data_IF_648769587184
#
_entry.id   IF_648769587184
#
_cell.length_a   1.000
_cell.length_b   1.000
_cell.length_c   1.000
_cell.angle_alpha   90.00
_cell.angle_beta   90.00
_cell.angle_gamma   90.00
#
_symmetry.space_group_name_H-M   'P 1'
#
loop_
_entity.id
_entity.type
_entity.pdbx_description
1 polymer ?
2 polymer ?
3 non-polymer ?
4 non-polymer ?
5 non-polymer ?
6 non-polymer ?
7 water ?
#
# COMPACT_ATOMS: atom_id res chain seq x y z
N UNK A 1 10.92 -17.91 -23.78
CA UNK A 1 10.20 -17.76 -22.47
C UNK A 1 9.05 -16.76 -22.62
N UNK A 2 8.01 -16.93 -21.80
CA UNK A 2 6.88 -16.00 -21.80
C UNK A 2 6.64 -15.50 -20.38
N UNK A 3 6.27 -14.24 -20.28
CA UNK A 3 6.18 -13.58 -18.99
C UNK A 3 5.11 -14.17 -18.07
N UNK A 4 4.06 -14.78 -18.64
CA UNK A 4 2.96 -15.32 -17.82
C UNK A 4 3.33 -16.64 -17.14
N UNK A 5 4.41 -17.28 -17.61
CA UNK A 5 4.90 -18.48 -16.98
C UNK A 5 6.17 -18.21 -16.18
N UNK A 6 6.08 -18.37 -14.87
CA UNK A 6 7.25 -18.32 -14.00
C UNK A 6 7.88 -16.92 -14.07
N UNK A 7 7.06 -15.93 -14.41
CA UNK A 7 7.52 -14.53 -14.59
C UNK A 7 8.56 -14.35 -15.70
N UNK A 8 8.56 -15.24 -16.70
CA UNK A 8 9.56 -15.21 -17.77
C UNK A 8 10.97 -15.47 -17.30
N UNK A 9 11.10 -16.00 -16.07
CA UNK A 9 12.41 -16.14 -15.38
C UNK A 9 12.97 -14.87 -14.76
N UNK A 10 12.30 -13.73 -14.99
CA UNK A 10 12.74 -12.44 -14.47
C UNK A 10 12.52 -12.31 -12.96
N UNK A 11 13.43 -11.59 -12.33
CA UNK A 11 13.34 -11.25 -10.91
C UNK A 11 12.23 -10.24 -10.67
N UNK A 12 12.15 -9.23 -11.54
CA UNK A 12 11.16 -8.17 -11.47
C UNK A 12 10.24 -8.17 -12.68
N UNK A 13 10.35 -7.19 -13.57
CA UNK A 13 9.36 -6.97 -14.63
C UNK A 13 9.77 -7.67 -15.92
N UNK A 14 8.77 -8.01 -16.74
CA UNK A 14 8.97 -8.87 -17.92
C UNK A 14 8.14 -8.35 -19.08
N UNK A 15 8.78 -8.19 -20.25
CA UNK A 15 8.09 -7.85 -21.51
C UNK A 15 8.28 -8.96 -22.54
N UNK A 16 7.16 -9.40 -23.12
CA UNK A 16 7.17 -10.29 -24.29
C UNK A 16 7.45 -9.46 -25.55
N UNK A 17 8.22 -10.02 -26.47
CA UNK A 17 8.49 -9.37 -27.74
C UNK A 17 8.16 -10.32 -28.90
N UNK A 18 8.15 -9.75 -30.10
CA UNK A 18 7.79 -10.50 -31.30
C UNK A 18 8.88 -11.54 -31.59
N UNK A 19 8.47 -12.80 -31.57
CA UNK A 19 9.36 -13.96 -31.68
C UNK A 19 9.32 -14.71 -30.37
N UNK A 20 10.22 -15.69 -30.22
CA UNK A 20 10.45 -16.30 -28.91
C UNK A 20 11.38 -15.38 -28.12
N UNK A 21 11.03 -14.10 -28.05
CA UNK A 21 11.84 -13.09 -27.37
C UNK A 21 11.19 -12.55 -26.10
N UNK A 22 12.04 -12.18 -25.15
CA UNK A 22 11.61 -11.73 -23.83
C UNK A 22 12.68 -10.78 -23.29
N UNK A 23 12.28 -9.67 -22.69
CA UNK A 23 13.19 -8.80 -21.99
C UNK A 23 12.74 -8.59 -20.56
N UNK A 24 13.66 -8.78 -19.62
CA UNK A 24 13.43 -8.47 -18.22
C UNK A 24 13.84 -7.04 -17.98
N UNK A 25 13.19 -6.40 -17.00
CA UNK A 25 13.52 -5.02 -16.65
C UNK A 25 13.48 -4.88 -15.12
N UNK A 26 14.02 -3.78 -14.61
CA UNK A 26 14.09 -3.54 -13.17
C UNK A 26 13.47 -2.17 -12.84
N UNK A 27 13.01 -2.05 -11.61
CA UNK A 27 12.43 -0.81 -11.09
C UNK A 27 13.55 0.22 -11.01
N UNK A 28 13.16 1.50 -10.98
CA UNK A 28 14.15 2.55 -10.71
C UNK A 28 14.89 2.22 -9.42
N UNK A 29 16.20 2.51 -9.38
CA UNK A 29 17.03 2.17 -8.22
C UNK A 29 17.65 0.78 -8.30
N UNK A 30 17.42 0.10 -9.44
CA UNK A 30 18.02 -1.19 -9.72
C UNK A 30 18.54 -1.25 -11.13
N UNK A 31 19.52 -2.12 -11.38
CA UNK A 31 19.99 -2.41 -12.74
C UNK A 31 20.00 -3.90 -13.01
N UNK A 32 19.87 -4.25 -14.27
CA UNK A 32 19.77 -5.64 -14.69
C UNK A 32 21.16 -6.21 -14.88
N UNK A 33 21.39 -7.40 -14.33
CA UNK A 33 22.68 -8.08 -14.48
C UNK A 33 22.80 -8.74 -15.86
N UNK A 34 24.01 -9.20 -16.17
CA UNK A 34 24.34 -9.85 -17.46
C UNK A 34 23.60 -11.16 -17.70
N UNK A 35 23.10 -11.80 -16.64
CA UNK A 35 22.24 -12.98 -16.80
C UNK A 35 20.89 -12.65 -17.46
N UNK A 36 20.58 -11.36 -17.53
CA UNK A 36 19.37 -10.87 -18.17
C UNK A 36 18.10 -11.01 -17.36
N UNK A 37 18.22 -11.49 -16.12
CA UNK A 37 17.05 -11.76 -15.25
C UNK A 37 17.16 -11.07 -13.88
N UNK A 38 18.37 -10.95 -13.33
CA UNK A 38 18.56 -10.48 -11.95
C UNK A 38 18.68 -8.94 -11.90
N UNK A 39 18.18 -8.37 -10.79
CA UNK A 39 18.19 -6.93 -10.50
C UNK A 39 19.03 -6.66 -9.26
N UNK A 40 19.96 -5.73 -9.34
CA UNK A 40 20.76 -5.37 -8.22
C UNK A 40 20.58 -3.87 -7.89
N UNK A 41 20.51 -3.51 -6.60
CA UNK A 41 20.39 -2.08 -6.25
C UNK A 41 21.49 -1.20 -6.80
N UNK A 42 21.11 -0.01 -7.23
CA UNK A 42 22.04 1.00 -7.67
C UNK A 42 22.07 2.19 -6.71
N UNK A 43 21.20 2.19 -5.71
CA UNK A 43 21.16 3.27 -4.72
C UNK A 43 21.14 2.69 -3.32
N UNK A 44 21.28 3.57 -2.33
CA UNK A 44 21.37 3.15 -0.94
C UNK A 44 20.05 2.58 -0.44
N UNK A 45 18.94 3.21 -0.82
CA UNK A 45 17.61 2.85 -0.30
C UNK A 45 16.63 2.49 -1.43
N UNK A 46 16.86 1.34 -2.12
CA UNK A 46 15.96 1.00 -3.21
C UNK A 46 14.60 0.62 -2.67
N UNK A 47 13.55 0.74 -3.47
CA UNK A 47 12.21 0.42 -2.97
C UNK A 47 12.11 -1.06 -2.62
N UNK A 48 11.23 -1.37 -1.66
CA UNK A 48 10.86 -2.73 -1.40
C UNK A 48 11.90 -3.55 -0.67
N UNK A 49 12.97 -2.91 -0.20
CA UNK A 49 14.02 -3.55 0.60
C UNK A 49 14.04 -2.96 2.02
N UNK A 50 14.32 -3.80 3.00
CA UNK A 50 14.31 -3.35 4.40
C UNK A 50 15.73 -3.25 4.93
N UNK A 51 16.31 -2.03 5.02
CA UNK A 51 17.71 -1.85 5.38
C UNK A 51 18.23 -2.58 6.61
N UNK A 52 17.46 -2.62 7.70
CA UNK A 52 18.01 -3.26 8.92
C UNK A 52 18.14 -4.77 8.73
N UNK A 53 17.27 -5.35 7.92
CA UNK A 53 17.39 -6.77 7.54
C UNK A 53 18.45 -7.03 6.46
N UNK A 54 18.57 -6.14 5.47
CA UNK A 54 19.61 -6.27 4.44
C UNK A 54 21.00 -6.18 5.05
N UNK A 55 21.17 -5.26 6.00
CA UNK A 55 22.36 -5.22 6.83
C UNK A 55 22.47 -6.48 7.70
N UNK A 56 21.32 -6.94 8.20
CA UNK A 56 21.14 -8.23 8.90
C UNK A 56 20.70 -7.99 10.34
N UNK B 1 -5.07 -3.65 13.76
CA UNK B 1 -4.75 -5.03 13.42
C UNK B 1 -5.12 -5.98 14.57
N UNK B 2 -5.93 -6.98 14.27
CA UNK B 2 -6.32 -8.02 15.25
C UNK B 2 -5.52 -9.30 15.00
N UNK B 3 -4.91 -9.87 16.05
CA UNK B 3 -4.25 -11.15 15.99
C UNK B 3 -2.92 -11.18 15.26
N UNK B 4 -2.27 -10.01 15.16
CA UNK B 4 -0.92 -9.90 14.58
C UNK B 4 0.14 -9.75 15.66
N UNK B 5 1.22 -9.06 15.34
CA UNK B 5 2.28 -8.74 16.29
C UNK B 5 2.86 -7.38 16.02
N UNK B 6 3.69 -6.93 16.94
CA UNK B 6 4.39 -5.69 16.75
C UNK B 6 5.36 -5.84 15.56
N UNK B 7 5.24 -4.95 14.60
CA UNK B 7 6.25 -4.85 13.57
C UNK B 7 7.54 -4.31 14.21
N UNK B 8 8.64 -5.08 14.20
CA UNK B 8 9.87 -4.52 14.75
C UNK B 8 10.26 -3.21 14.06
N UNK B 9 10.66 -2.24 14.88
CA UNK B 9 10.96 -0.88 14.44
C UNK B 9 11.89 -0.89 13.22
N UNK B 10 11.45 -0.29 12.12
CA UNK B 10 12.27 -0.27 10.91
C UNK B 10 11.96 -1.38 9.91
N UNK B 11 11.11 -2.34 10.29
CA UNK B 11 10.76 -3.42 9.37
C UNK B 11 9.51 -3.20 8.53
N UNK B 12 8.85 -2.08 8.74
CA UNK B 12 7.74 -1.66 7.94
C UNK B 12 8.00 -0.20 7.47
N UNK B 13 9.17 0.07 6.83
CA UNK B 13 9.64 1.44 6.67
C UNK B 13 8.86 2.33 5.70
N UNK B 14 7.95 1.72 4.95
CA UNK B 14 7.06 2.38 4.00
C UNK B 14 5.73 2.77 4.61
N UNK B 15 5.48 2.36 5.85
CA UNK B 15 4.20 2.63 6.51
C UNK B 15 4.07 4.12 6.78
N UNK B 16 2.89 4.66 6.53
CA UNK B 16 2.60 6.08 6.79
C UNK B 16 1.47 6.18 7.81
N UNK B 17 1.59 7.14 8.72
CA UNK B 17 0.48 7.53 9.62
C UNK B 17 -0.06 8.86 9.14
N UNK B 18 -1.36 8.91 8.89
CA UNK B 18 -2.01 10.17 8.48
C UNK B 18 -2.72 10.77 9.71
N UNK B 19 -2.52 12.06 9.91
CA UNK B 19 -3.08 12.80 11.06
C UNK B 19 -3.95 13.96 10.56
N UNK B 20 -5.01 14.27 11.31
CA UNK B 20 -5.82 15.46 11.02
C UNK B 20 -5.96 16.20 12.36
N UNK B 21 -5.46 17.43 12.43
CA UNK B 21 -5.34 18.15 13.72
C UNK B 21 -4.67 17.34 14.90
N UNK B 22 -3.60 16.62 14.59
CA UNK B 22 -2.90 15.79 15.56
C UNK B 22 -3.48 14.41 15.81
N UNK B 23 -4.71 14.18 15.36
CA UNK B 23 -5.43 12.96 15.63
C UNK B 23 -5.23 11.92 14.53
N UNK B 24 -5.08 10.67 14.93
CA UNK B 24 -4.97 9.56 13.99
C UNK B 24 -6.16 9.52 13.03
N UNK B 25 -5.87 9.53 11.72
CA UNK B 25 -6.89 9.42 10.69
C UNK B 25 -6.88 8.05 10.01
N UNK B 26 -5.74 7.69 9.43
CA UNK B 26 -5.63 6.56 8.53
C UNK B 26 -4.17 6.17 8.39
N UNK B 27 -3.92 5.04 7.73
CA UNK B 27 -2.56 4.72 7.31
C UNK B 27 -2.40 5.02 5.84
N UNK B 28 -1.19 4.76 5.36
CA UNK B 28 -0.89 4.82 3.95
C UNK B 28 0.48 4.20 3.63
N UNK B 29 0.91 4.29 2.36
CA UNK B 29 2.14 3.65 1.91
C UNK B 29 2.97 4.63 1.11
N UNK B 30 4.22 4.83 1.52
CA UNK B 30 5.16 5.61 0.72
C UNK B 30 5.56 4.76 -0.51
N UNK B 31 5.44 5.33 -1.69
CA UNK B 31 5.89 4.67 -2.90
C UNK B 31 7.04 5.43 -3.63
N UNK B 32 7.31 6.66 -3.24
CA UNK B 32 8.59 7.29 -3.56
C UNK B 32 8.71 8.48 -2.62
N UNK B 33 9.68 9.37 -2.82
CA UNK B 33 9.96 10.36 -1.78
C UNK B 33 8.91 11.43 -1.57
N UNK B 34 7.98 11.59 -2.51
CA UNK B 34 6.92 12.58 -2.33
C UNK B 34 5.49 12.06 -2.50
N UNK B 35 5.32 10.78 -2.81
CA UNK B 35 4.01 10.21 -3.04
C UNK B 35 3.67 9.11 -2.04
N UNK B 36 2.43 9.17 -1.55
CA UNK B 36 1.84 8.20 -0.61
C UNK B 36 0.53 7.72 -1.19
N UNK B 37 0.24 6.41 -1.06
CA UNK B 37 -1.01 5.84 -1.50
C UNK B 37 -1.79 5.52 -0.24
N UNK B 38 -3.05 5.91 -0.24
CA UNK B 38 -3.99 5.63 0.87
C UNK B 38 -5.40 5.28 0.31
N UNK B 39 -6.42 5.28 1.18
CA UNK B 39 -7.80 4.96 0.77
C UNK B 39 -8.61 6.26 0.60
N UNK B 40 -9.41 6.33 -0.46
CA UNK B 40 -10.28 7.47 -0.70
C UNK B 40 -11.19 7.75 0.46
N UNK B 41 -11.71 6.67 1.08
CA UNK B 41 -12.73 6.85 2.13
C UNK B 41 -12.21 7.57 3.37
N UNK B 42 -10.90 7.55 3.59
CA UNK B 42 -10.29 8.29 4.68
C UNK B 42 -10.57 9.80 4.63
N UNK B 43 -10.93 10.32 3.46
CA UNK B 43 -11.08 11.77 3.25
C UNK B 43 -12.52 12.21 3.09
N UNK B 44 -13.47 11.34 3.38
CA UNK B 44 -14.89 11.67 3.17
C UNK B 44 -15.35 12.86 4.03
N UNK B 45 -14.81 13.01 5.22
CA UNK B 45 -15.31 14.00 6.18
C UNK B 45 -14.30 15.04 6.54
N UNK B 46 -13.33 15.30 5.69
CA UNK B 46 -12.30 16.27 6.04
C UNK B 46 -12.88 17.69 6.03
N UNK B 47 -12.56 18.45 7.07
CA UNK B 47 -13.09 19.79 7.28
C UNK B 47 -12.10 20.81 6.75
N UNK B 48 -10.94 20.86 7.39
CA UNK B 48 -9.84 21.72 6.95
C UNK B 48 -8.78 20.87 6.25
N UNK B 49 -8.81 20.89 4.91
CA UNK B 49 -7.85 20.15 4.11
C UNK B 49 -6.41 20.56 4.36
N UNK B 50 -6.19 21.69 5.02
CA UNK B 50 -4.85 22.24 5.15
C UNK B 50 -4.14 21.80 6.44
N UNK B 51 -4.82 20.98 7.25
CA UNK B 51 -4.24 20.41 8.48
C UNK B 51 -3.99 18.89 8.42
N UNK B 52 -3.90 18.37 7.20
CA UNK B 52 -3.56 16.97 7.00
C UNK B 52 -2.04 16.79 7.02
N UNK B 53 -1.55 15.84 7.83
CA UNK B 53 -0.12 15.61 7.99
C UNK B 53 0.17 14.16 7.74
N UNK B 54 1.28 13.88 7.04
CA UNK B 54 1.75 12.48 6.87
C UNK B 54 3.01 12.33 7.69
N UNK B 55 3.12 11.22 8.42
CA UNK B 55 4.30 10.96 9.22
C UNK B 55 4.94 9.65 8.75
N UNK B 56 6.21 9.73 8.43
CA UNK B 56 7.02 8.56 8.09
C UNK B 56 7.98 8.25 9.24
N UNK B 57 8.44 6.99 9.29
CA UNK B 57 9.42 6.57 10.26
C UNK B 57 8.85 6.45 11.66
N UNK B 58 7.52 6.42 11.74
CA UNK B 58 6.81 6.32 13.02
C UNK B 58 6.79 4.82 13.42
N UNK B 59 6.80 4.60 14.74
CA UNK B 59 6.73 3.27 15.30
C UNK B 59 5.89 3.26 16.59
N UNK B 60 6.40 3.89 17.63
CA UNK B 60 5.71 3.96 18.92
C UNK B 60 5.14 5.36 19.09
N UNK B 61 3.82 5.47 19.03
CA UNK B 61 3.14 6.77 19.07
C UNK B 61 3.29 7.51 20.41
N UNK B 62 3.79 6.83 21.42
CA UNK B 62 3.91 7.39 22.76
C UNK B 62 5.18 8.22 22.91
N UNK B 63 6.13 8.08 21.99
CA UNK B 63 7.42 8.71 22.15
C UNK B 63 7.94 9.34 20.86
N UNK B 64 8.91 10.21 21.00
CA UNK B 64 9.65 10.76 19.90
C UNK B 64 11.08 10.20 19.98
N UNK B 65 11.52 9.52 18.92
CA UNK B 65 12.88 8.99 18.90
C UNK B 65 13.82 9.57 17.83
N UNK B 66 13.30 10.49 17.04
CA UNK B 66 14.08 11.24 16.07
C UNK B 66 14.12 10.61 14.69
N UNK B 67 13.51 9.44 14.50
CA UNK B 67 13.44 8.83 13.16
C UNK B 67 12.17 9.25 12.39
N UNK B 68 11.25 9.92 13.07
CA UNK B 68 10.02 10.37 12.46
C UNK B 68 10.28 11.56 11.54
N UNK B 69 9.58 11.59 10.42
CA UNK B 69 9.55 12.74 9.52
C UNK B 69 8.11 13.10 9.18
N UNK B 70 7.70 14.35 9.44
CA UNK B 70 6.35 14.82 9.15
C UNK B 70 6.34 15.76 7.96
N UNK B 71 5.33 15.61 7.12
CA UNK B 71 5.13 16.48 6.00
C UNK B 71 3.66 16.84 5.90
N UNK B 72 3.39 18.04 5.44
CA UNK B 72 2.05 18.46 5.07
C UNK B 72 1.64 17.78 3.78
N UNK B 73 0.35 17.46 3.67
CA UNK B 73 -0.19 16.88 2.44
C UNK B 73 -0.66 18.01 1.53
N UNK B 74 0.02 18.17 0.40
CA UNK B 74 -0.24 19.25 -0.56
C UNK B 74 -1.40 18.91 -1.50
N UNK B 75 -1.61 17.63 -1.79
CA UNK B 75 -2.65 17.20 -2.72
C UNK B 75 -3.19 15.86 -2.30
N UNK B 76 -4.52 15.71 -2.39
CA UNK B 76 -5.19 14.43 -2.23
C UNK B 76 -5.93 14.19 -3.54
N UNK B 77 -5.51 13.18 -4.28
CA UNK B 77 -6.08 12.89 -5.60
C UNK B 77 -6.91 11.60 -5.52
N UNK B 78 -8.18 11.68 -5.92
CA UNK B 78 -9.11 10.56 -5.85
C UNK B 78 -9.71 10.28 -7.25
N UNK B 79 -9.92 9.01 -7.59
CA UNK B 79 -10.48 8.74 -8.91
C UNK B 79 -11.87 9.31 -9.04
N UNK B 80 -12.24 9.75 -10.23
CA UNK B 80 -13.59 10.26 -10.51
C UNK B 80 -14.70 9.26 -10.20
N UNK B 81 -14.41 7.98 -10.32
CA UNK B 81 -15.36 6.87 -10.13
C UNK B 81 -15.68 6.54 -8.65
N UNK B 82 -14.89 7.07 -7.73
CA UNK B 82 -15.15 6.97 -6.28
C UNK B 82 -16.36 7.81 -5.89
N UNK B 83 -17.29 7.21 -5.16
CA UNK B 83 -18.45 7.94 -4.62
C UNK B 83 -18.35 7.94 -3.10
N UNK B 84 -18.21 9.12 -2.47
CA UNK B 84 -18.12 9.11 -1.01
C UNK B 84 -19.21 8.31 -0.30
N UNK B 85 -18.77 7.61 0.75
CA UNK B 85 -19.64 6.78 1.55
C UNK B 85 -19.87 5.38 1.02
N UNK B 86 -19.33 5.06 -0.15
CA UNK B 86 -19.39 3.71 -0.72
C UNK B 86 -17.99 3.09 -0.80
N UNK B 87 -17.89 1.85 -1.28
CA UNK B 87 -16.67 1.04 -1.13
C UNK B 87 -15.79 0.94 -2.38
N UNK B 88 -16.37 1.10 -3.57
CA UNK B 88 -15.65 0.83 -4.81
C UNK B 88 -14.66 1.95 -5.16
N UNK B 89 -13.58 1.58 -5.82
CA UNK B 89 -12.51 2.53 -6.21
C UNK B 89 -11.89 3.27 -5.02
N UNK B 90 -11.57 2.53 -3.96
CA UNK B 90 -11.16 3.12 -2.69
C UNK B 90 -9.64 3.34 -2.65
N UNK B 91 -9.20 4.40 -3.33
CA UNK B 91 -7.78 4.69 -3.46
C UNK B 91 -7.58 6.21 -3.54
N UNK B 92 -6.51 6.70 -2.91
CA UNK B 92 -6.14 8.12 -2.98
C UNK B 92 -4.63 8.19 -3.16
N UNK B 93 -4.18 9.16 -3.94
CA UNK B 93 -2.76 9.43 -4.14
C UNK B 93 -2.47 10.81 -3.54
N UNK B 94 -1.53 10.83 -2.61
CA UNK B 94 -1.24 12.01 -1.84
C UNK B 94 0.14 12.49 -2.22
N UNK B 95 0.25 13.80 -2.46
CA UNK B 95 1.52 14.44 -2.77
C UNK B 95 1.96 15.20 -1.53
N UNK B 96 3.18 14.93 -1.08
CA UNK B 96 3.73 15.61 0.10
C UNK B 96 4.24 17.01 -0.30
N UNK B 97 4.25 17.94 0.64
CA UNK B 97 4.66 19.33 0.33
C UNK B 97 6.15 19.41 0.07
N UNK B 98 6.91 18.49 0.64
CA UNK B 98 8.37 18.41 0.49
C UNK B 98 8.75 16.94 0.61
N UNK B 99 9.77 16.47 -0.15
CA UNK B 99 10.11 15.06 -0.07
C UNK B 99 10.52 14.63 1.35
N UNK B 100 10.23 13.37 1.71
CA UNK B 100 10.87 12.80 2.88
C UNK B 100 12.31 12.41 2.49
N UNK B 101 13.17 12.24 3.49
CA UNK B 101 14.57 11.86 3.25
C UNK B 101 14.67 10.37 3.50
N UNK B 102 15.12 9.63 2.52
CA UNK B 102 15.21 8.20 2.74
C UNK B 102 16.32 7.88 3.76
N UNK B 103 16.01 6.93 4.65
CA UNK B 103 16.88 6.56 5.78
C UNK B 103 16.63 5.10 6.07
N UNK B 104 17.34 4.51 7.04
CA UNK B 104 17.07 3.11 7.43
C UNK B 104 15.61 2.90 7.87
N UNK B 105 14.94 3.97 8.29
CA UNK B 105 13.57 3.86 8.82
C UNK B 105 12.49 4.37 7.91
N UNK B 106 12.90 4.91 6.75
CA UNK B 106 11.98 5.51 5.79
C UNK B 106 12.40 5.05 4.40
N UNK B 107 11.63 4.14 3.80
CA UNK B 107 11.90 3.55 2.50
C UNK B 107 10.61 3.31 1.75
N UNK B 108 10.55 3.61 0.44
CA UNK B 108 9.27 3.36 -0.23
C UNK B 108 9.08 1.91 -0.56
N UNK B 109 7.83 1.47 -0.62
CA UNK B 109 7.45 0.19 -1.22
C UNK B 109 7.39 0.33 -2.76
N UNK B 110 7.80 -0.68 -3.49
CA UNK B 110 7.71 -0.64 -4.94
C UNK B 110 6.28 -0.71 -5.44
N UNK B 111 5.90 0.24 -6.29
CA UNK B 111 4.64 0.16 -7.00
C UNK B 111 4.89 -0.67 -8.25
N UNK B 112 4.31 -1.88 -8.34
CA UNK B 112 4.70 -2.79 -9.41
C UNK B 112 4.12 -2.41 -10.77
N UNK B 113 4.68 -2.94 -11.85
CA UNK B 113 3.97 -2.89 -13.13
C UNK B 113 2.68 -3.69 -13.08
N UNK B 114 1.66 -3.29 -13.83
CA UNK B 114 0.38 -3.99 -13.85
C UNK B 114 0.54 -5.47 -14.24
N UNK B 115 1.23 -5.73 -15.33
CA UNK B 115 1.35 -7.13 -15.80
C UNK B 115 2.02 -8.00 -14.76
N UNK B 116 3.10 -7.51 -14.17
CA UNK B 116 3.81 -8.24 -13.12
C UNK B 116 2.87 -8.51 -11.93
N UNK B 117 2.10 -7.48 -11.56
CA UNK B 117 1.22 -7.60 -10.43
C UNK B 117 0.08 -8.60 -10.68
N UNK B 118 -0.47 -8.57 -11.88
CA UNK B 118 -1.57 -9.48 -12.23
C UNK B 118 -1.14 -10.92 -12.50
N UNK B 119 -0.04 -11.07 -13.20
CA UNK B 119 0.42 -12.40 -13.62
C UNK B 119 1.21 -13.13 -12.55
N UNK B 120 1.85 -12.39 -11.65
CA UNK B 120 2.76 -12.97 -10.71
C UNK B 120 2.37 -12.64 -9.28
N UNK B 121 2.28 -11.35 -8.91
CA UNK B 121 2.01 -11.02 -7.50
C UNK B 121 0.66 -11.54 -6.99
N UNK B 122 -0.37 -11.50 -7.84
CA UNK B 122 -1.73 -11.91 -7.46
C UNK B 122 -1.81 -13.35 -6.99
N UNK B 123 -0.77 -14.13 -7.30
CA UNK B 123 -0.67 -15.56 -6.97
C UNK B 123 0.25 -15.88 -5.81
N UNK B 124 0.92 -14.88 -5.24
CA UNK B 124 1.62 -15.07 -3.97
C UNK B 124 0.55 -15.17 -2.86
N UNK B 125 0.54 -16.29 -2.14
CA UNK B 125 -0.57 -16.54 -1.24
C UNK B 125 -0.64 -15.55 -0.07
N UNK B 126 0.47 -15.35 0.63
CA UNK B 126 0.48 -14.54 1.84
C UNK B 126 1.15 -13.19 1.61
N UNK B 127 0.57 -12.17 2.25
CA UNK B 127 1.07 -10.81 2.22
C UNK B 127 0.87 -10.17 3.60
N UNK B 128 1.59 -9.08 3.82
CA UNK B 128 1.64 -8.41 5.14
C UNK B 128 0.72 -7.19 5.11
N UNK B 129 -0.08 -7.01 6.16
CA UNK B 129 -0.94 -5.83 6.33
C UNK B 129 -0.57 -5.20 7.66
N UNK B 130 -0.49 -3.86 7.71
CA UNK B 130 0.01 -3.18 8.91
C UNK B 130 -0.75 -1.90 9.27
N UNK B 131 -0.64 -1.48 10.54
CA UNK B 131 -1.21 -0.24 10.99
C UNK B 131 -1.34 -0.14 12.51
N UNK B 132 -1.82 1.01 12.94
CA UNK B 132 -2.03 1.35 14.34
C UNK B 132 -3.51 1.33 14.63
N UNK B 133 -4.27 0.52 13.92
CA UNK B 133 -5.70 0.39 14.18
C UNK B 133 -6.05 -0.40 15.43
N UNK B 134 -7.33 -0.68 15.56
CA UNK B 134 -7.86 -1.42 16.73
C UNK B 134 -7.24 -2.81 16.86
N UNK B 135 -6.91 -3.17 18.09
CA UNK B 135 -6.33 -4.48 18.41
C UNK B 135 -7.41 -5.55 18.57
N UNK B 136 -8.66 -5.09 18.77
CA UNK B 136 -9.86 -5.94 18.92
C UNK B 136 -11.03 -5.18 18.39
N UNK B 137 -12.05 -5.90 17.94
CA UNK B 137 -13.34 -5.31 17.63
C UNK B 137 -13.84 -4.57 18.89
N UNK B 138 -14.26 -3.33 18.72
CA UNK B 138 -14.74 -2.49 19.83
C UNK B 138 -13.65 -2.19 20.87
N UNK B 139 -12.39 -2.26 20.47
CA UNK B 139 -11.27 -2.11 21.37
C UNK B 139 -10.40 -0.93 21.01
N UNK B 140 -9.44 -0.65 21.90
CA UNK B 140 -8.49 0.48 21.75
C UNK B 140 -7.53 0.26 20.56
N UNK B 141 -7.04 1.36 20.01
CA UNK B 141 -6.06 1.29 18.91
C UNK B 141 -4.66 1.06 19.46
N UNK B 142 -3.76 0.60 18.57
CA UNK B 142 -2.39 0.27 18.94
C UNK B 142 -1.50 1.48 19.13
N UNK B 143 -0.62 1.44 20.14
CA UNK B 143 0.41 2.48 20.27
C UNK B 143 1.69 2.13 19.52
N UNK B 144 1.90 0.85 19.26
CA UNK B 144 3.03 0.40 18.42
C UNK B 144 2.50 -0.20 17.14
N UNK B 145 3.20 0.05 16.03
CA UNK B 145 2.79 -0.43 14.71
C UNK B 145 2.68 -1.95 14.73
N UNK B 146 1.56 -2.46 14.25
CA UNK B 146 1.33 -3.90 14.21
C UNK B 146 1.32 -4.41 12.76
N UNK B 147 1.59 -5.72 12.60
CA UNK B 147 1.65 -6.38 11.31
C UNK B 147 1.07 -7.80 11.38
N UNK B 148 0.47 -8.23 10.28
CA UNK B 148 -0.26 -9.49 10.19
C UNK B 148 -0.05 -10.09 8.80
N UNK B 149 0.21 -11.40 8.75
CA UNK B 149 0.33 -12.12 7.47
C UNK B 149 -1.04 -12.67 7.16
N UNK B 150 -1.57 -12.36 5.98
CA UNK B 150 -2.91 -12.78 5.57
C UNK B 150 -2.87 -13.41 4.18
N UNK B 151 -3.62 -14.50 3.98
CA UNK B 151 -3.71 -15.11 2.65
C UNK B 151 -4.81 -14.51 1.78
N UNK B 152 -4.53 -14.42 0.48
CA UNK B 152 -5.43 -13.85 -0.50
C UNK B 152 -6.34 -14.94 -1.03
N UNK B 153 -7.56 -14.54 -1.36
CA UNK B 153 -8.55 -15.42 -1.93
C UNK B 153 -8.91 -14.95 -3.32
N UNK B 154 -9.15 -15.89 -4.23
CA UNK B 154 -9.86 -15.55 -5.47
C UNK B 154 -11.28 -15.15 -5.10
N UNK B 155 -11.84 -14.18 -5.82
CA UNK B 155 -13.08 -13.58 -5.36
C UNK B 155 -14.24 -14.58 -5.36
N UNK B 156 -14.25 -15.50 -6.33
CA UNK B 156 -15.23 -16.59 -6.38
C UNK B 156 -15.21 -17.39 -5.07
N UNK B 157 -14.01 -17.75 -4.62
CA UNK B 157 -13.84 -18.48 -3.36
C UNK B 157 -14.16 -17.63 -2.14
N UNK B 158 -13.89 -16.32 -2.23
CA UNK B 158 -14.25 -15.41 -1.15
C UNK B 158 -15.76 -15.40 -0.92
N UNK B 159 -16.49 -15.26 -2.02
CA UNK B 159 -17.95 -15.20 -1.98
C UNK B 159 -18.55 -16.54 -1.52
N UNK B 160 -17.98 -17.65 -1.96
CA UNK B 160 -18.40 -18.99 -1.53
C UNK B 160 -18.12 -19.23 -0.05
N UNK B 161 -16.98 -18.75 0.44
CA UNK B 161 -16.58 -18.96 1.83
C UNK B 161 -17.15 -17.95 2.83
N UNK B 162 -17.83 -16.91 2.35
CA UNK B 162 -18.35 -15.85 3.24
C UNK B 162 -19.77 -16.15 3.72
N UNK B 163 -20.05 -15.87 4.99
CA UNK B 163 -21.33 -16.21 5.60
C UNK B 163 -21.46 -15.60 7.02
N UNK B 168 -24.02 -7.66 2.24
CA UNK B 168 -22.78 -6.89 2.05
C UNK B 168 -22.80 -6.09 0.75
N UNK B 169 -21.81 -5.17 0.58
CA UNK B 169 -21.50 -4.66 -0.76
C UNK B 169 -20.89 -5.76 -1.65
N UNK B 170 -20.96 -5.61 -2.97
CA UNK B 170 -20.30 -6.55 -3.89
C UNK B 170 -18.78 -6.48 -3.72
N UNK B 171 -18.11 -7.59 -4.02
CA UNK B 171 -16.66 -7.59 -4.21
C UNK B 171 -16.46 -7.38 -5.69
N UNK B 172 -15.96 -6.21 -6.08
CA UNK B 172 -15.82 -5.87 -7.48
C UNK B 172 -14.43 -6.22 -7.99
N UNK B 173 -14.23 -6.00 -9.29
CA UNK B 173 -12.95 -6.30 -9.92
C UNK B 173 -11.86 -5.33 -9.43
N UNK B 174 -12.28 -4.29 -8.71
CA UNK B 174 -11.36 -3.32 -8.09
C UNK B 174 -11.02 -3.62 -6.65
N UNK B 175 -11.30 -4.84 -6.20
CA UNK B 175 -11.14 -5.29 -4.84
C UNK B 175 -10.61 -6.71 -4.84
N UNK B 176 -10.09 -7.15 -3.69
CA UNK B 176 -9.86 -8.55 -3.42
C UNK B 176 -9.99 -8.82 -1.93
N UNK B 177 -10.28 -10.09 -1.59
CA UNK B 177 -10.35 -10.52 -0.18
C UNK B 177 -9.07 -11.15 0.29
N UNK B 178 -8.77 -10.96 1.56
CA UNK B 178 -7.68 -11.64 2.18
C UNK B 178 -7.94 -11.77 3.66
N UNK B 179 -7.38 -12.81 4.26
CA UNK B 179 -7.49 -13.01 5.70
C UNK B 179 -8.14 -14.33 6.06
N UNK B 180 -8.95 -14.29 7.10
CA UNK B 180 -9.48 -15.50 7.76
C UNK B 180 -10.95 -15.32 8.10
N UNK B 181 -11.72 -16.41 8.02
CA UNK B 181 -13.14 -16.38 8.35
C UNK B 181 -13.46 -16.79 9.79
N UNK B 182 -12.46 -17.16 10.58
CA UNK B 182 -12.69 -17.64 11.97
C UNK B 182 -12.66 -16.57 13.05
N UNK B 183 -12.57 -15.31 12.65
CA UNK B 183 -12.63 -14.21 13.59
C UNK B 183 -11.40 -13.97 14.45
N UNK B 184 -10.27 -14.56 14.08
CA UNK B 184 -9.05 -14.46 14.88
C UNK B 184 -8.07 -13.36 14.46
N UNK B 185 -8.11 -13.02 13.17
CA UNK B 185 -7.04 -12.23 12.52
C UNK B 185 -7.61 -11.38 11.37
N UNK B 186 -7.38 -10.07 11.44
CA UNK B 186 -7.89 -9.13 10.43
C UNK B 186 -7.19 -7.78 10.58
N UNK B 187 -7.30 -6.98 9.52
CA UNK B 187 -7.12 -5.54 9.65
C UNK B 187 -8.48 -4.95 10.05
N UNK B 188 -8.45 -3.73 10.57
CA UNK B 188 -9.57 -3.08 11.28
C UNK B 188 -9.70 -1.63 10.86
N UNK B 189 -10.83 -1.00 11.20
CA UNK B 189 -11.13 0.39 10.82
C UNK B 189 -9.93 1.33 10.76
N UNK B 190 -9.21 1.45 11.88
CA UNK B 190 -8.07 2.39 12.00
C UNK B 190 -6.84 2.09 11.15
N UNK B 191 -6.81 0.90 10.57
CA UNK B 191 -5.76 0.46 9.61
C UNK B 191 -6.06 0.90 8.18
N UNK B 192 -7.27 1.43 7.94
CA UNK B 192 -7.68 1.89 6.63
C UNK B 192 -6.58 2.70 5.99
N UNK B 193 -6.38 2.41 4.70
CA UNK B 193 -5.41 3.09 3.89
C UNK B 193 -4.01 2.53 3.89
N UNK B 194 -3.73 1.61 4.81
CA UNK B 194 -2.40 1.08 4.97
C UNK B 194 -2.08 0.02 3.93
N UNK B 195 -0.81 -0.42 3.91
CA UNK B 195 -0.37 -1.37 2.92
C UNK B 195 -0.78 -2.80 3.13
N UNK B 196 -1.09 -3.44 2.00
CA UNK B 196 -1.04 -4.87 1.78
C UNK B 196 0.17 -5.03 0.86
N UNK B 197 1.22 -5.61 1.42
CA UNK B 197 2.57 -5.73 0.79
C UNK B 197 2.91 -7.20 0.51
N UNK B 198 3.42 -7.45 -0.70
CA UNK B 198 3.64 -8.80 -1.19
C UNK B 198 5.12 -8.99 -1.55
N UNK B 199 5.73 -10.07 -1.06
CA UNK B 199 7.12 -10.34 -1.31
C UNK B 199 7.24 -11.19 -2.56
N UNK B 200 8.22 -10.87 -3.40
CA UNK B 200 8.59 -11.72 -4.51
C UNK B 200 10.06 -11.59 -4.79
N UNK B 201 10.75 -12.71 -4.67
CA UNK B 201 12.17 -12.81 -4.98
C UNK B 201 13.01 -11.67 -4.40
N UNK B 202 12.84 -11.44 -3.10
CA UNK B 202 13.69 -10.55 -2.32
C UNK B 202 13.27 -9.09 -2.24
N UNK B 203 12.13 -8.76 -2.84
CA UNK B 203 11.65 -7.36 -2.92
C UNK B 203 10.17 -7.34 -2.60
N UNK B 204 9.73 -6.32 -1.88
CA UNK B 204 8.30 -6.15 -1.53
C UNK B 204 7.61 -5.13 -2.43
N UNK B 205 6.34 -5.41 -2.73
CA UNK B 205 5.53 -4.65 -3.64
C UNK B 205 4.16 -4.29 -3.05
N UNK B 206 3.63 -3.15 -3.48
CA UNK B 206 2.28 -2.75 -3.10
C UNK B 206 1.22 -3.46 -3.97
N UNK B 207 0.42 -4.32 -3.32
CA UNK B 207 -0.66 -5.03 -3.99
C UNK B 207 -2.06 -4.64 -3.53
N UNK B 208 -2.19 -4.13 -2.30
CA UNK B 208 -3.54 -3.78 -1.80
C UNK B 208 -3.51 -2.61 -0.85
N UNK B 209 -4.71 -2.08 -0.61
CA UNK B 209 -4.95 -1.02 0.38
C UNK B 209 -6.05 -1.48 1.35
N UNK B 210 -5.79 -1.43 2.65
CA UNK B 210 -6.80 -1.70 3.67
C UNK B 210 -8.04 -0.84 3.40
N UNK B 211 -9.16 -1.48 3.07
CA UNK B 211 -10.34 -0.76 2.58
C UNK B 211 -11.59 -0.96 3.43
N UNK B 212 -12.15 -2.15 3.48
CA UNK B 212 -13.40 -2.36 4.25
C UNK B 212 -13.60 -3.80 4.68
N UNK B 213 -14.61 -4.03 5.51
CA UNK B 213 -15.08 -5.38 5.86
C UNK B 213 -16.32 -5.30 6.75
N UNK B 214 -16.74 -6.44 7.29
CA UNK B 214 -17.88 -6.49 8.24
C UNK B 214 -17.34 -6.50 9.68
N UNK B 215 -17.45 -5.38 10.37
CA UNK B 215 -16.89 -5.26 11.73
C UNK B 215 -15.41 -5.57 11.56
N UNK B 216 -14.68 -5.96 12.62
CA UNK B 216 -13.29 -6.41 12.49
C UNK B 216 -13.14 -7.80 13.06
N UNK B 217 -12.50 -8.70 12.31
CA UNK B 217 -12.35 -10.08 12.68
C UNK B 217 -13.73 -10.71 12.96
N UNK B 218 -14.75 -10.41 12.14
CA UNK B 218 -16.07 -11.00 12.35
C UNK B 218 -16.09 -12.39 11.73
N UNK B 219 -16.46 -13.39 12.53
CA UNK B 219 -16.62 -14.74 12.02
C UNK B 219 -17.44 -14.72 10.72
N UNK B 220 -17.00 -15.52 9.75
CA UNK B 220 -17.71 -15.70 8.49
C UNK B 220 -17.34 -14.71 7.40
N UNK B 221 -16.40 -13.81 7.69
CA UNK B 221 -16.07 -12.71 6.77
C UNK B 221 -14.57 -12.48 6.65
N UNK B 222 -14.18 -11.97 5.49
CA UNK B 222 -12.77 -11.64 5.21
C UNK B 222 -12.59 -10.13 5.07
N UNK B 223 -11.33 -9.68 5.12
CA UNK B 223 -10.99 -8.26 4.86
C UNK B 223 -11.06 -8.00 3.37
N UNK B 224 -11.48 -6.80 2.99
CA UNK B 224 -11.54 -6.45 1.59
C UNK B 224 -10.55 -5.31 1.35
N UNK B 225 -9.79 -5.46 0.26
CA UNK B 225 -8.65 -4.60 -0.06
C UNK B 225 -8.81 -4.06 -1.46
N UNK B 226 -8.35 -2.83 -1.67
CA UNK B 226 -8.39 -2.25 -3.00
C UNK B 226 -7.34 -2.95 -3.84
N UNK B 227 -7.73 -3.36 -5.03
CA UNK B 227 -6.84 -4.06 -5.97
C UNK B 227 -5.98 -3.07 -6.72
N UNK B 228 -4.82 -2.77 -6.15
CA UNK B 228 -3.97 -1.71 -6.67
C UNK B 228 -3.52 -1.92 -8.13
N UNK B 229 -3.47 -3.18 -8.58
CA UNK B 229 -3.08 -3.52 -9.96
C UNK B 229 -3.97 -2.83 -11.01
N UNK B 230 -5.21 -2.54 -10.62
CA UNK B 230 -6.15 -1.85 -11.50
C UNK B 230 -5.82 -0.38 -11.68
N UNK B 231 -4.97 0.17 -10.81
CA UNK B 231 -4.69 1.62 -10.78
C UNK B 231 -3.27 2.03 -11.12
N UNK B 232 -2.42 1.09 -11.53
CA UNK B 232 -0.99 1.42 -11.75
C UNK B 232 -0.80 2.56 -12.77
N UNK B 233 -1.52 2.45 -13.87
CA UNK B 233 -1.38 3.39 -15.00
C UNK B 233 -1.91 4.77 -14.57
N UNK B 234 -3.05 4.78 -13.89
CA UNK B 234 -3.65 5.99 -13.33
C UNK B 234 -2.70 6.72 -12.37
N UNK B 235 -2.07 5.98 -11.47
CA UNK B 235 -1.11 6.56 -10.50
C UNK B 235 0.12 7.10 -11.19
N UNK B 236 0.65 6.33 -12.15
CA UNK B 236 1.87 6.73 -12.83
C UNK B 236 1.67 8.02 -13.60
N UNK B 237 0.52 8.14 -14.25
CA UNK B 237 0.20 9.37 -15.01
C UNK B 237 0.13 10.58 -14.07
N UNK B 238 -0.54 10.42 -12.92
CA UNK B 238 -0.67 11.51 -11.95
C UNK B 238 0.69 11.94 -11.36
N UNK B 239 1.57 10.97 -11.12
CA UNK B 239 2.88 11.27 -10.57
C UNK B 239 3.77 12.05 -11.54
N UNK B 240 3.45 12.03 -12.84
CA UNK B 240 4.16 12.85 -13.82
C UNK B 240 3.54 14.23 -14.00
N UNK B 241 2.38 14.48 -13.39
CA UNK B 241 1.62 15.72 -13.64
C UNK B 241 2.04 16.86 -12.73
N UNK B 242 1.84 18.11 -13.14
CA UNK B 242 2.13 19.23 -12.26
C UNK B 242 1.08 19.41 -11.17
N UNK B 243 1.49 19.83 -9.97
CA UNK B 243 0.51 20.15 -8.94
C UNK B 243 -0.49 21.23 -9.40
N UNK B 244 -1.70 21.17 -8.82
CA UNK B 244 -2.76 22.13 -9.08
C UNK B 244 -3.18 22.79 -7.77
N UNK B 245 -3.58 24.07 -7.82
CA UNK B 245 -4.04 24.73 -6.64
C UNK B 245 -5.22 23.98 -6.05
N UNK B 246 -5.35 24.02 -4.74
CA UNK B 246 -6.42 23.32 -4.02
C UNK B 246 -6.06 21.87 -3.70
N UNK B 247 -6.22 21.48 -2.43
CA UNK B 247 -5.72 20.19 -1.95
C UNK B 247 -6.44 19.04 -2.65
N UNK B 248 -7.78 19.05 -2.65
CA UNK B 248 -8.49 17.92 -3.26
C UNK B 248 -8.52 18.06 -4.78
N UNK B 249 -8.18 16.96 -5.46
CA UNK B 249 -8.30 16.82 -6.91
C UNK B 249 -9.03 15.51 -7.24
N UNK B 250 -10.10 15.60 -8.03
CA UNK B 250 -10.72 14.42 -8.59
C UNK B 250 -10.15 14.27 -9.99
N UNK B 251 -9.60 13.09 -10.31
CA UNK B 251 -8.95 12.87 -11.60
C UNK B 251 -9.69 11.78 -12.34
N UNK B 252 -9.84 11.91 -13.66
CA UNK B 252 -10.60 10.89 -14.37
C UNK B 252 -10.03 9.48 -14.21
N UNK B 253 -10.90 8.51 -14.00
CA UNK B 253 -10.52 7.10 -14.06
C UNK B 253 -11.48 6.45 -15.06
N UNK B 254 -10.97 5.62 -15.98
CA UNK B 254 -9.56 5.27 -16.15
C UNK B 254 -8.65 6.42 -16.60
#
# INVERSE_FOLDING_TARGET
LICVNENGGCEQYCSDHTGTKRSCRCHEGYSLLADGVSCTPTVEYPCGKIPILEKRNASKPQGR
IVGGKVCPKGECPWQVLLLVNGAQLCGGTLINTIWVVSAAHCFDKIKNWRNLIAVLGEHDLSEHDGDEQSRRVAQVIIPSTYVPGTTNHDIALLRLHQPVVLTDHVVPLCLPERTFSERTLAFVRFSLVSGWGQLLDRGATALELMVLNVPRLMTQDCLQQSRKVGDSPNITEYMFCAGYSDGSKDSCKGDSGGPHATHYRGTWYLTGIVSWGQGCATVGHFGVYTRVSQYIEWLQKLMRSEPRPGVLLRAPFP
#
